data_IF_931043210191
#
_entry.id   IF_931043210191
#
_cell.length_a   1.000
_cell.length_b   1.000
_cell.length_c   1.000
_cell.angle_alpha   90.00
_cell.angle_beta   90.00
_cell.angle_gamma   90.00
#
_symmetry.space_group_name_H-M   'P 1'
#
loop_
_entity.id
_entity.type
_entity.pdbx_description
1 polymer ?
#
# COMPACT_ATOMS: atom_id res chain seq x y z
N UNK A 1 -34.08 22.45 32.62
CA UNK A 1 -33.75 22.53 31.53
C UNK A 1 -34.41 22.41 29.93
N UNK A 2 -34.82 22.50 29.32
CA UNK A 2 -35.63 21.41 28.04
C UNK A 2 -34.77 21.81 26.73
N UNK A 3 -34.33 19.97 26.51
CA UNK A 3 -33.22 19.71 25.74
C UNK A 3 -33.61 20.45 24.27
N UNK A 4 -33.03 21.54 23.42
CA UNK A 4 -32.77 22.07 22.12
C UNK A 4 -32.96 21.12 21.41
N UNK A 5 -33.90 20.59 20.42
CA UNK A 5 -34.58 19.84 19.19
C UNK A 5 -33.85 20.39 18.29
N UNK A 6 -32.74 19.86 17.39
CA UNK A 6 -31.79 20.46 16.55
C UNK A 6 -32.31 19.59 15.22
N UNK A 7 -33.06 20.42 14.10
CA UNK A 7 -33.22 19.66 12.51
C UNK A 7 -32.05 19.79 11.97
N UNK A 8 -31.47 18.40 11.49
CA UNK A 8 -30.33 18.07 10.39
C UNK A 8 -30.75 18.26 9.27
N UNK A 9 -30.30 19.91 8.33
CA UNK A 9 -30.82 19.93 7.20
C UNK A 9 -29.71 19.59 6.12
N UNK A 10 -28.54 19.01 6.99
CA UNK A 10 -27.27 18.65 5.79
C UNK A 10 -27.03 17.20 5.36
N UNK A 11 -28.32 16.29 5.97
CA UNK A 11 -28.03 14.88 5.78
C UNK A 11 -27.64 14.79 4.14
N UNK A 12 -27.52 15.56 3.04
CA UNK A 12 -27.34 14.74 2.03
C UNK A 12 -25.33 14.63 1.92
N UNK A 13 -25.24 16.33 2.07
CA UNK A 13 -23.73 16.41 2.32
C UNK A 13 -23.03 15.40 3.55
N UNK A 14 -23.56 15.32 4.75
CA UNK A 14 -23.41 13.91 5.84
C UNK A 14 -22.86 12.77 4.85
N UNK A 15 -24.03 12.18 4.19
CA UNK A 15 -23.70 10.91 3.33
C UNK A 15 -22.57 11.14 2.20
N UNK A 16 -22.82 12.13 1.91
CA UNK A 16 -21.52 12.81 0.99
C UNK A 16 -20.39 12.20 1.20
N UNK A 17 -20.28 12.72 2.81
CA UNK A 17 -18.67 12.44 3.03
C UNK A 17 -18.43 11.38 3.91
N UNK A 18 -19.66 10.71 4.10
CA UNK A 18 -19.56 9.03 4.75
C UNK A 18 -18.82 8.57 3.52
N UNK A 19 -19.36 8.55 2.57
CA UNK A 19 -19.21 7.67 1.03
C UNK A 19 -17.49 7.95 0.47
N UNK A 20 -17.27 9.21 0.73
CA UNK A 20 -15.97 9.85 1.05
C UNK A 20 -14.85 9.07 1.69
N UNK A 21 -15.30 8.76 2.83
CA UNK A 21 -14.43 8.29 3.49
C UNK A 21 -13.63 7.08 3.31
N UNK A 22 -14.65 6.31 2.45
CA UNK A 22 -14.12 5.22 2.06
C UNK A 22 -13.38 5.39 0.75
N UNK A 23 -13.39 6.42 0.18
CA UNK A 23 -12.25 6.82 -1.39
C UNK A 23 -11.05 6.64 -0.64
N UNK A 24 -10.23 5.59 -1.47
CA UNK A 24 -8.89 5.55 -1.51
C UNK A 24 -7.96 6.58 -2.25
N UNK A 25 -7.14 6.94 -1.62
CA UNK A 25 -6.03 7.52 -2.75
C UNK A 25 -4.69 7.13 -2.59
N UNK A 26 -4.36 7.32 -3.12
CA UNK A 26 -2.30 6.38 -3.40
C UNK A 26 -1.48 7.87 -3.61
N UNK A 27 -0.31 7.50 -3.12
CA UNK A 27 0.47 9.07 -3.59
C UNK A 27 1.98 8.19 -3.61
N UNK A 28 2.43 7.80 -4.25
CA UNK A 28 3.89 7.48 -4.43
C UNK A 28 4.82 8.38 -4.64
N UNK A 29 5.43 8.87 -4.00
CA UNK A 29 7.00 9.24 -4.15
C UNK A 29 7.98 8.92 -5.33
N UNK A 30 8.80 9.79 -5.63
CA UNK A 30 9.43 9.58 -6.37
C UNK A 30 10.53 8.26 -6.58
N UNK A 31 11.24 9.15 -4.92
CA UNK A 31 12.37 8.48 -4.52
C UNK A 31 12.29 7.28 -4.13
N UNK A 32 10.55 7.01 -3.44
CA UNK A 32 10.32 5.15 -3.86
C UNK A 32 9.68 4.55 -4.75
N UNK A 33 9.79 5.13 -5.47
CA UNK A 33 9.84 5.02 -7.14
C UNK A 33 11.17 4.38 -7.75
N UNK A 34 12.18 5.21 -7.43
CA UNK A 34 13.74 5.35 -7.99
C UNK A 34 14.19 3.65 -7.20
N UNK A 35 13.85 3.99 -5.78
CA UNK A 35 14.39 3.08 -4.71
C UNK A 35 13.78 1.92 -4.74
N UNK A 36 12.66 1.47 -5.79
CA UNK A 36 12.00 0.11 -5.51
C UNK A 36 12.44 -1.37 -5.70
N UNK A 37 13.59 -1.33 -6.52
CA UNK A 37 14.62 -2.42 -6.91
C UNK A 37 15.64 -2.07 -6.01
N UNK A 38 15.95 -3.40 -5.50
CA UNK A 38 17.37 -3.64 -5.18
C UNK A 38 18.98 -2.90 -6.35
N UNK A 39 19.76 -1.76 -5.34
CA UNK A 39 20.65 -1.16 -6.77
C UNK A 39 21.84 -1.58 -6.43
N UNK A 40 21.82 -2.22 -4.89
CA UNK A 40 23.48 -2.84 -4.21
C UNK A 40 23.74 -4.17 -5.40
N UNK A 41 25.46 -3.73 -5.87
CA UNK A 41 25.93 -5.04 -6.22
C UNK A 41 26.39 -6.07 -5.50
N UNK A 42 25.99 -7.09 -5.52
CA UNK A 42 25.94 -8.32 -4.35
C UNK A 42 27.29 -8.35 -3.72
N UNK A 43 27.37 -8.37 -2.08
CA UNK A 43 28.76 -8.04 -1.54
C UNK A 43 29.22 -9.46 -1.28
N UNK A 44 27.90 -10.33 -1.32
CA UNK A 44 28.33 -11.72 -1.03
C UNK A 44 27.90 -12.83 -1.87
N UNK A 45 28.04 -13.92 -2.27
CA UNK A 45 28.11 -15.83 -2.75
C UNK A 45 26.45 -15.28 -2.31
N UNK A 46 25.85 -15.45 -3.52
CA UNK A 46 23.78 -15.78 -3.26
C UNK A 46 23.48 -15.01 -4.74
N UNK A 47 22.12 -15.24 -4.29
CA UNK A 47 21.10 -14.84 -5.46
C UNK A 47 21.08 -13.34 -4.92
N UNK A 48 21.54 -12.29 -5.64
CA UNK A 48 21.00 -10.73 -5.36
C UNK A 48 19.88 -10.74 -5.51
N UNK A 49 19.27 -9.99 -4.18
CA UNK A 49 17.84 -9.18 -4.01
C UNK A 49 17.37 -8.70 -4.99
N UNK A 50 16.10 -8.67 -5.34
CA UNK A 50 15.29 -7.49 -6.60
C UNK A 50 14.89 -6.68 -6.43
N UNK A 51 14.24 -6.64 -5.21
CA UNK A 51 13.42 -5.55 -4.47
C UNK A 51 14.12 -5.19 -3.11
N UNK A 52 13.97 -4.11 -2.86
CA UNK A 52 14.62 -3.42 -1.84
C UNK A 52 13.59 -3.31 -0.31
N UNK A 53 14.51 -3.20 0.73
CA UNK A 53 13.75 -3.30 1.87
C UNK A 53 12.56 -2.49 1.98
N UNK A 54 12.41 -1.20 0.90
CA UNK A 54 11.51 -0.13 1.38
C UNK A 54 10.31 -0.54 0.49
N UNK A 55 10.57 -1.40 -0.81
CA UNK A 55 9.43 -2.14 -1.43
C UNK A 55 8.58 -3.32 -0.71
N UNK A 56 9.42 -4.38 0.01
CA UNK A 56 8.76 -5.07 0.79
C UNK A 56 8.32 -4.54 1.93
N UNK A 57 8.37 -3.71 3.04
CA UNK A 57 7.50 -3.25 3.76
C UNK A 57 6.66 -2.09 3.36
N UNK A 58 6.68 -1.73 2.42
CA UNK A 58 5.90 -1.06 1.50
C UNK A 58 4.13 -2.05 1.37
N UNK A 59 4.61 -3.22 1.14
CA UNK A 59 3.80 -4.33 0.82
C UNK A 59 3.02 -5.22 2.07
N UNK A 60 3.98 -5.17 3.18
CA UNK A 60 3.36 -5.45 4.33
C UNK A 60 2.37 -4.31 4.75
N UNK A 61 2.84 -3.26 4.82
CA UNK A 61 1.77 -1.90 5.53
C UNK A 61 0.64 -2.02 4.72
N UNK A 62 0.88 -2.01 3.12
CA UNK A 62 -0.51 -2.02 2.05
C UNK A 62 -1.82 -3.47 2.84
N UNK A 63 -0.95 -4.57 3.06
CA UNK A 63 -1.39 -6.21 3.81
C UNK A 63 -1.73 -5.58 4.67
N UNK A 64 -1.20 -5.04 5.79
CA UNK A 64 -1.84 -4.69 7.02
C UNK A 64 -3.17 -3.80 7.13
N UNK A 65 -2.76 -2.71 6.76
CA UNK A 65 -3.51 -1.38 6.48
C UNK A 65 -5.02 -2.38 5.87
N UNK A 66 -4.83 -2.77 4.98
CA UNK A 66 -6.30 -2.97 4.43
C UNK A 66 -6.43 -4.83 4.08
N UNK A 67 -6.14 -5.57 5.05
CA UNK A 67 -6.07 -6.85 5.97
C UNK A 67 -5.92 -7.92 4.54
N UNK A 68 -5.51 -7.59 3.99
CA UNK A 68 -5.13 -8.30 2.61
C UNK A 68 -4.45 -10.26 2.97
N UNK A 69 -4.16 -10.74 2.14
CA UNK A 69 -3.79 -11.92 2.40
C UNK A 69 -2.65 -11.96 1.15
N UNK A 70 -1.58 -12.23 1.57
CA UNK A 70 0.26 -11.47 0.65
C UNK A 70 -0.14 -11.51 -0.74
N UNK A 71 -1.02 -12.86 -1.49
CA UNK A 71 -1.33 -13.21 -2.50
C UNK A 71 -2.11 -11.66 -3.41
N UNK A 72 -3.43 -11.95 -2.46
CA UNK A 72 -4.08 -10.70 -2.79
C UNK A 72 -3.30 -8.77 -2.48
N UNK A 73 -2.37 -8.85 -1.56
CA UNK A 73 -1.20 -7.31 -1.77
C UNK A 73 -0.78 -7.56 -2.94
N UNK A 74 -0.42 -8.59 -3.04
CA UNK A 74 0.38 -8.52 -4.46
C UNK A 74 -0.30 -7.82 -5.98
N UNK A 75 -1.40 -8.64 -6.31
CA UNK A 75 -2.20 -8.19 -6.86
C UNK A 75 -3.12 -6.65 -7.15
N UNK A 76 -3.42 -6.37 -5.95
CA UNK A 76 -3.72 -4.84 -5.41
C UNK A 76 -2.67 -4.13 -5.75
N UNK A 77 -1.18 -4.23 -5.54
CA UNK A 77 -0.50 -2.97 -6.00
C UNK A 77 -0.04 -3.08 -7.15
N UNK A 78 0.17 -4.69 -7.91
CA UNK A 78 -0.33 -4.16 -9.31
C UNK A 78 -0.93 -3.43 -10.05
N UNK A 79 -1.96 -3.53 -9.82
CA UNK A 79 -2.96 -2.59 -10.20
C UNK A 79 -3.17 -0.77 -9.74
N UNK A 80 -2.72 -1.16 -8.70
CA UNK A 80 -2.47 0.71 -8.10
C UNK A 80 -1.28 1.08 -9.64
N UNK A 81 -0.02 0.27 -9.61
CA UNK A 81 0.81 0.48 -10.27
C UNK A 81 0.28 0.75 -11.91
N UNK A 82 -0.52 0.03 -12.18
CA UNK A 82 -1.34 0.05 -13.86
C UNK A 82 -1.93 0.67 -14.02
N UNK A 83 -2.62 1.20 -13.22
CA UNK A 83 -3.47 2.77 -13.00
C UNK A 83 -3.01 3.54 -12.98
N UNK A 84 -1.85 3.41 -12.11
CA UNK A 84 -0.85 4.99 -12.26
C UNK A 84 0.29 5.13 -13.40
N UNK A 85 -0.01 4.29 -14.30
CA UNK A 85 1.00 3.82 -15.29
C UNK A 85 2.32 4.01 -15.13
N UNK A 86 2.72 3.57 -13.66
CA UNK A 86 4.05 3.07 -13.30
C UNK A 86 4.31 2.02 -13.59
N UNK A 87 6.55 1.96 -14.25
CA UNK A 87 6.45 0.35 -14.88
C UNK A 87 7.14 -0.48 -13.57
N UNK A 88 6.46 -0.18 -12.64
CA UNK A 88 7.03 -1.13 -11.55
C UNK A 88 6.52 -2.53 -11.31
N UNK A 89 6.51 -3.27 -10.44
CA UNK A 89 6.11 -4.45 -10.00
C UNK A 89 6.12 -4.81 -8.59
N UNK A 90 5.05 -5.42 -8.09
CA UNK A 90 5.00 -5.50 -6.71
C UNK A 90 5.93 -7.09 -6.94
N UNK A 91 6.81 -7.10 -5.18
CA UNK A 91 7.39 -7.78 -5.08
C UNK A 91 6.00 -9.33 -4.79
N UNK A 92 6.60 -10.32 -4.83
CA UNK A 92 5.89 -12.10 -5.01
C UNK A 92 5.63 -12.43 -4.18
N UNK A 93 4.64 -12.45 -3.11
CA UNK A 93 4.07 -13.40 -2.33
C UNK A 93 4.91 -14.04 -1.18
N UNK A 94 5.98 -14.80 -2.58
CA UNK A 94 6.82 -15.98 -1.42
C UNK A 94 8.46 -15.09 -1.38
N UNK A 95 8.72 -14.09 -2.24
CA UNK A 95 9.55 -12.75 -2.12
C UNK A 95 9.15 -12.08 -0.61
N UNK A 96 8.10 -11.66 -0.58
CA UNK A 96 7.81 -11.00 0.73
C UNK A 96 7.71 -11.76 1.78
N UNK A 97 7.23 -13.06 2.00
CA UNK A 97 6.75 -14.24 2.85
C UNK A 97 8.18 -14.09 3.94
N UNK A 98 9.16 -14.63 2.70
CA UNK A 98 10.88 -14.86 2.89
C UNK A 98 11.26 -13.49 4.06
N UNK A 99 11.00 -12.78 3.09
CA UNK A 99 11.57 -11.45 3.84
C UNK A 99 10.89 -10.56 5.26
N UNK A 100 9.56 -11.04 5.27
CA UNK A 100 8.60 -9.94 6.65
C UNK A 100 9.68 -10.57 7.56
N UNK A 101 9.98 -12.19 7.92
CA UNK A 101 10.66 -12.93 8.73
C UNK A 101 11.63 -12.08 9.83
N UNK A 102 12.39 -11.06 8.51
CA UNK A 102 13.40 -10.38 9.34
C UNK A 102 13.21 -8.77 9.94
N UNK A 103 11.56 -8.29 9.88
CA UNK A 103 11.23 -7.17 9.90
C UNK A 103 10.46 -7.59 11.11
N UNK A 104 10.00 -8.87 11.99
CA UNK A 104 9.22 -8.97 13.32
C UNK A 104 10.45 -8.76 13.96
#
# INVERSE_FOLDING_TARGET
MAKQKYKITNWKTYNKALIHRGSVTFWLDEEAIQAWYESATPSSRGRPLRYSDLAITTVLVVKRVFRLTLRAAQGFIDSIFALMGIPLRCPDYTSVSKRAKSFD
#
